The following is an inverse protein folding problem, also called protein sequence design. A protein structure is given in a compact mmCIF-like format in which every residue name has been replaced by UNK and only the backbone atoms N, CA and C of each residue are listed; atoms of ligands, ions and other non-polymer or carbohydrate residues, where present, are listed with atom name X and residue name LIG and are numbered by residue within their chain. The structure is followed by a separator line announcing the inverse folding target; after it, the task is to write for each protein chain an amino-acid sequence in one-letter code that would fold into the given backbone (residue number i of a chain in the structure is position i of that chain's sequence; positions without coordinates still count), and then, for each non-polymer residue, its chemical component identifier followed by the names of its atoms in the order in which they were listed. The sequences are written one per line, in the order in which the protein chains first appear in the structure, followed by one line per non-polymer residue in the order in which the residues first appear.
data_IF_626690215823
#
_entry.id   IF_626690215823
#
_cell.length_a   1.000
_cell.length_b   1.000
_cell.length_c   1.000
_cell.angle_alpha   90.00
_cell.angle_beta   90.00
_cell.angle_gamma   90.00
#
_symmetry.space_group_name_H-M   'P 1'
#
loop_
_entity.id
_entity.type
_entity.pdbx_description
1 polymer ?
#
# COMPACT_ATOMS: atom_id res chain seq x y z
N UNK A 1 -7.23 -4.98 7.82
CA UNK A 1 -7.80 -3.63 7.01
C UNK A 1 -8.33 -2.79 7.51
N UNK A 2 -9.74 -2.53 7.73
CA UNK A 2 -10.25 -1.74 8.23
C UNK A 2 -9.66 -0.60 9.40
N UNK A 3 -9.19 -1.38 10.21
CA UNK A 3 -8.60 -0.78 11.29
C UNK A 3 -6.79 -0.07 11.12
N UNK A 4 -6.37 -0.50 9.79
CA UNK A 4 -5.01 0.37 9.95
C UNK A 4 -5.62 1.43 8.85
N UNK A 5 -6.60 1.66 7.80
CA UNK A 5 -7.05 2.97 7.19
C UNK A 5 -7.90 3.54 8.36
N UNK A 6 -8.40 3.03 9.44
CA UNK A 6 -8.98 4.16 10.67
C UNK A 6 -7.45 4.96 11.13
N UNK A 7 -6.80 3.74 11.62
CA UNK A 7 -5.58 4.58 12.15
C UNK A 7 -4.49 5.60 11.29
N UNK A 8 -4.70 5.60 10.02
CA UNK A 8 -4.63 6.48 8.97
C UNK A 8 -4.77 7.61 8.63
N UNK A 9 -6.16 7.60 9.31
CA UNK A 9 -7.19 8.39 8.15
C UNK A 9 -7.07 9.90 8.49
N UNK A 10 -6.38 10.63 10.31
CA UNK A 10 -6.05 11.89 10.62
C UNK A 10 -4.79 11.71 9.40
N UNK A 11 -4.02 11.00 9.24
CA UNK A 11 -2.30 11.19 8.67
C UNK A 11 -2.89 11.72 7.15
N UNK A 12 -3.81 10.71 6.47
CA UNK A 12 -4.50 10.82 4.72
C UNK A 12 -5.30 12.11 4.70
N UNK A 13 -6.31 12.64 5.91
CA UNK A 13 -6.47 13.94 6.15
C UNK A 13 -5.51 14.60 6.26
N UNK A 14 -4.84 15.30 6.58
CA UNK A 14 -3.61 16.31 6.59
C UNK A 14 -2.88 16.48 5.39
N UNK A 15 -2.82 15.34 4.69
CA UNK A 15 -2.20 15.47 3.28
C UNK A 15 -3.15 15.58 2.36
N UNK A 16 -4.30 16.05 2.43
CA UNK A 16 -5.60 16.15 1.85
C UNK A 16 -5.89 15.10 1.08
N UNK A 17 -5.32 13.53 1.68
CA UNK A 17 -6.05 12.57 0.71
C UNK A 17 -7.59 11.99 0.85
N UNK A 18 -8.41 11.74 0.42
CA UNK A 18 -9.73 10.81 0.76
C UNK A 18 -9.64 9.77 0.48
N UNK A 19 -9.57 8.68 1.21
CA UNK A 19 -9.44 7.51 0.93
C UNK A 19 -11.33 6.92 0.48
N UNK A 20 -11.39 6.30 -0.60
CA UNK A 20 -12.51 5.64 -1.28
C UNK A 20 -12.23 4.19 -1.08
N UNK A 21 -12.69 3.57 -0.07
CA UNK A 21 -12.79 2.07 0.31
C UNK A 21 -14.00 1.17 -0.57
N UNK A 22 -13.63 0.32 -1.45
CA UNK A 22 -14.78 -0.62 -1.74
C UNK A 22 -13.94 -2.25 -1.26
N UNK A 23 -14.96 -2.55 -0.55
CA UNK A 23 -15.09 -4.32 -0.28
C UNK A 23 -16.22 -4.88 -0.85
N UNK A 24 -15.85 -6.50 -0.87
CA UNK A 24 -16.31 -6.95 -1.08
C UNK A 24 -17.74 -7.81 -0.10
N UNK A 25 -18.82 -7.83 -0.42
CA UNK A 25 -20.14 -8.15 0.18
C UNK A 25 -19.92 -9.27 0.73
N UNK A 26 -18.73 -10.34 0.23
CA UNK A 26 -18.57 -11.73 0.59
C UNK A 26 -17.19 -11.60 1.55
N UNK A 27 -17.61 -12.37 2.42
CA UNK A 27 -16.76 -12.16 3.96
C UNK A 27 -15.61 -13.54 3.54
N UNK A 28 -14.03 -12.59 3.39
CA UNK A 28 -12.84 -13.15 3.06
C UNK A 28 -12.43 -13.59 4.34
N UNK A 29 -11.96 -14.71 4.11
CA UNK A 29 -11.35 -15.05 5.58
C UNK A 29 -9.91 -16.24 5.57
N UNK A 30 -8.86 -15.16 6.02
CA UNK A 30 -7.81 -15.99 5.86
C UNK A 30 -7.30 -16.10 6.94
N UNK A 31 -6.31 -17.21 7.49
CA UNK A 31 -5.51 -17.49 8.67
C UNK A 31 -3.98 -16.56 8.35
N UNK A 32 -4.22 -15.66 8.73
CA UNK A 32 -2.86 -14.83 9.13
C UNK A 32 -2.39 -14.41 9.72
N UNK A 33 -1.20 -13.74 10.33
CA UNK A 33 -0.32 -13.11 11.29
C UNK A 33 -1.20 -11.88 11.52
N UNK A 34 -1.89 -11.47 12.41
CA UNK A 34 -2.55 -10.14 12.89
C UNK A 34 -1.32 -9.05 12.53
N UNK A 35 -0.30 -9.31 13.53
CA UNK A 35 0.78 -8.01 13.55
C UNK A 35 1.52 -7.93 12.34
N UNK A 36 1.67 -9.16 11.49
CA UNK A 36 2.20 -8.98 10.32
C UNK A 36 1.08 -8.56 9.24
N UNK A 37 0.24 -8.64 9.77
CA UNK A 37 -0.88 -7.70 8.29
C UNK A 37 -1.18 -6.69 8.66
N UNK A 38 -1.32 -6.66 9.78
CA UNK A 38 -1.08 -5.14 10.35
C UNK A 38 -0.15 -4.07 9.80
N UNK A 39 0.89 -4.26 9.72
CA UNK A 39 2.40 -3.60 9.62
C UNK A 39 2.58 -3.84 8.00
N UNK A 40 2.34 -4.64 7.49
CA UNK A 40 2.03 -4.78 5.73
C UNK A 40 1.39 -3.66 5.06
N UNK A 41 -0.13 -3.35 5.97
CA UNK A 41 -1.00 -2.05 5.61
C UNK A 41 -0.54 -1.07 5.56
N UNK A 42 0.11 -0.79 7.35
CA UNK A 42 0.43 0.68 7.67
C UNK A 42 1.75 0.79 6.89
N UNK A 43 2.86 -0.41 6.32
CA UNK A 43 3.21 0.20 5.66
C UNK A 43 2.86 0.99 4.13
N UNK A 44 2.07 0.08 3.19
CA UNK A 44 1.36 0.45 1.95
C UNK A 44 0.85 1.73 2.60
N UNK A 45 -0.57 2.03 3.26
CA UNK A 45 -0.60 3.45 3.58
C UNK A 45 0.15 4.43 3.56
N UNK A 46 1.04 4.28 4.57
CA UNK A 46 2.81 5.23 4.47
C UNK A 46 2.98 5.38 3.22
N UNK A 47 3.08 4.53 2.35
CA UNK A 47 3.65 4.82 1.32
C UNK A 47 2.50 5.77 0.22
N UNK A 48 1.08 5.72 0.39
CA UNK A 48 0.04 6.17 -0.29
C UNK A 48 0.29 7.77 0.10
N UNK A 49 0.44 7.82 1.70
CA UNK A 49 0.47 9.93 2.58
C UNK A 49 1.81 9.90 1.75
N UNK A 50 2.55 9.35 1.73
CA UNK A 50 4.02 10.06 0.97
C UNK A 50 3.48 10.27 -0.57
N UNK A 51 3.53 9.70 -1.59
CA UNK A 51 3.83 9.60 -3.11
C UNK A 51 2.18 9.87 -3.89
N UNK A 52 0.87 9.98 -2.68
CA UNK A 52 -0.61 10.50 -3.12
C UNK A 52 -0.39 11.57 -3.94
N UNK A 53 -0.98 11.94 -4.71
CA UNK A 53 -1.40 13.48 -5.52
C UNK A 53 -2.58 13.95 -4.68
N UNK A 54 -3.14 13.27 -3.64
CA UNK A 54 -4.64 12.97 -3.50
C UNK A 54 -6.04 12.90 -2.77
N UNK A 55 -5.37 11.34 -3.39
CA UNK A 55 -6.75 9.93 -3.49
C UNK A 55 -6.09 8.79 -3.07
N UNK A 56 -6.82 8.01 -2.80
CA UNK A 56 -6.71 6.56 -2.54
C UNK A 56 -7.64 5.78 -2.89
N UNK A 57 -7.45 4.94 -3.58
CA UNK A 57 -8.43 3.65 -3.33
C UNK A 57 -8.34 2.37 -3.02
N UNK A 58 -9.03 1.71 -2.15
CA UNK A 58 -8.58 0.40 -1.69
C UNK A 58 -9.88 -0.47 -1.97
N UNK A 59 -9.26 -1.71 -2.79
CA UNK A 59 -10.24 -1.99 -3.19
C UNK A 59 -10.21 -4.05 -2.61
N UNK A 60 -11.15 -4.54 -1.50
CA UNK A 60 -11.05 -6.00 -1.09
C UNK A 60 -11.65 -6.75 -2.38
N UNK A 61 -11.63 -7.60 -2.59
CA UNK A 61 -11.78 -8.80 -3.77
C UNK A 61 -12.65 -9.73 -3.25
N UNK A 62 -13.44 -10.69 -4.07
CA UNK A 62 -13.82 -11.61 -2.91
C UNK A 62 -12.51 -12.95 -2.76
N UNK A 63 -11.71 -12.69 -3.99
CA UNK A 63 -10.79 -13.72 -4.09
C UNK A 63 -9.91 -13.40 -3.01
N UNK A 64 -9.93 -12.54 -2.15
CA UNK A 64 -9.04 -12.39 -1.00
C UNK A 64 -7.85 -11.54 -1.54
N UNK A 65 -7.96 -10.57 -3.18
CA UNK A 65 -6.86 -9.77 -3.51
C UNK A 65 -7.36 -8.65 -3.09
N UNK A 66 -6.22 -7.65 -2.78
CA UNK A 66 -6.29 -6.30 -2.18
C UNK A 66 -5.52 -5.47 -2.93
N UNK A 67 -6.09 -4.15 -3.89
CA UNK A 67 -5.56 -3.76 -4.53
C UNK A 67 -5.27 -2.07 -3.53
N UNK A 68 -4.39 -1.24 -3.89
CA UNK A 68 -4.25 -0.15 -3.56
C UNK A 68 -4.06 0.52 -4.69
N UNK A 69 -4.78 1.78 -5.04
CA UNK A 69 -4.10 2.56 -5.74
C UNK A 69 -4.61 4.46 -5.77
N UNK A 70 -3.28 5.11 -6.71
CA UNK A 70 -3.47 6.72 -6.22
C UNK A 70 -3.01 7.07 -7.21
N UNK A 71 -3.41 8.43 -7.56
CA UNK A 71 -2.73 8.96 -8.49
C UNK A 71 -0.85 9.68 -7.88
N UNK A 72 0.04 9.62 -8.71
CA UNK A 72 1.60 9.32 -8.28
C UNK A 72 2.51 10.43 -8.88
N UNK A 73 1.79 11.37 -10.59
CA UNK A 73 2.32 11.83 -11.64
C UNK A 73 3.61 12.42 -11.13
N UNK A 74 4.52 12.75 -10.50
CA UNK A 74 5.97 12.76 -9.83
C UNK A 74 6.70 11.18 -9.96
N UNK A 75 5.90 10.19 -9.70
CA UNK A 75 6.66 8.95 -10.24
C UNK A 75 6.80 8.70 -11.42
N UNK A 76 7.92 7.92 -11.94
CA UNK A 76 7.93 6.71 -13.01
C UNK A 76 8.04 5.70 -12.94
N UNK A 77 7.89 5.02 -14.10
CA UNK A 77 7.84 3.42 -14.29
C UNK A 77 8.97 3.15 -13.51
N UNK A 78 10.26 3.67 -13.77
CA UNK A 78 11.24 2.87 -13.31
C UNK A 78 11.44 2.95 -11.41
N UNK A 79 11.18 4.07 -10.98
CA UNK A 79 11.17 4.48 -9.80
C UNK A 79 10.25 3.37 -9.08
N UNK A 80 9.25 3.53 -9.67
CA UNK A 80 8.18 2.17 -9.00
C UNK A 80 8.82 0.69 -9.15
N UNK A 81 9.29 0.28 -10.03
CA UNK A 81 9.87 -1.06 -9.95
C UNK A 81 10.83 -1.47 -8.69
N UNK A 82 11.39 -0.06 -7.98
CA UNK A 82 12.66 0.31 -7.04
C UNK A 82 11.90 0.14 -5.71
N UNK A 83 9.99 0.19 -5.82
CA UNK A 83 10.08 0.74 -4.42
C UNK A 83 9.71 -0.25 -3.41
N UNK A 84 10.49 -1.76 -3.85
CA UNK A 84 10.50 -2.89 -2.92
C UNK A 84 12.15 -2.99 -2.54
N UNK A 85 12.98 -2.14 -3.34
CA UNK A 85 14.18 -2.22 -2.79
C UNK A 85 14.36 -1.72 -1.63
N UNK A 86 15.17 -2.46 -0.74
CA UNK A 86 15.18 -2.00 0.65
C UNK A 86 16.68 -0.49 0.78
N UNK A 87 15.93 0.54 1.45
CA UNK A 87 16.49 1.19 1.73
C UNK A 87 16.36 2.43 -0.12
N UNK A 88 15.63 2.11 -0.75
CA UNK A 88 14.96 3.00 -1.56
C UNK A 88 13.80 3.59 -1.13
N UNK A 89 14.31 5.22 -1.69
CA UNK A 89 13.36 6.20 -1.94
C UNK A 89 13.25 7.04 -2.62
N UNK A 90 12.16 7.68 -3.13
CA UNK A 90 12.16 8.49 -4.42
C UNK A 90 12.57 9.95 -4.10
N UNK A 91 12.17 10.17 -2.67
CA UNK A 91 11.93 11.23 -2.21
C UNK A 91 13.34 11.30 -1.28
N UNK A 92 14.32 12.12 -1.19
CA UNK A 92 15.72 12.05 -0.16
C UNK A 92 15.02 13.04 1.35
N UNK A 93 13.76 12.73 1.42
CA UNK A 93 12.87 12.64 2.33
C UNK A 93 13.78 12.00 3.68
N UNK A 94 13.92 13.15 4.66
CA UNK A 94 14.62 12.61 6.01
C UNK A 94 14.09 11.85 6.96
N UNK A 95 12.89 11.94 6.62
CA UNK A 95 12.53 10.72 7.52
C UNK A 95 12.00 9.40 6.69
N UNK A 96 12.36 9.23 5.72
CA UNK A 96 11.74 7.78 4.95
C UNK A 96 13.37 7.09 5.18
N UNK A 97 13.12 5.73 5.89
CA UNK A 97 13.97 5.02 5.77
C UNK A 97 14.18 4.04 4.53
N UNK A 98 13.32 4.09 4.02
CA UNK A 98 13.31 3.61 2.29
C UNK A 98 13.27 2.15 2.56
N UNK A 99 12.18 1.42 3.74
CA UNK A 99 12.81 -0.07 4.12
C UNK A 99 10.63 0.05 3.93
N UNK A 100 10.14 0.62 4.12
CA UNK A 100 8.98 0.19 4.19
C UNK A 100 8.15 -1.12 3.70
N UNK A 101 8.01 -0.76 1.92
CA UNK A 101 7.17 -1.93 1.10
C UNK A 101 8.38 -2.83 1.02
N UNK A 102 9.95 -2.66 1.30
CA UNK A 102 10.66 -4.02 1.40
C UNK A 102 10.32 -4.86 2.41
N UNK A 103 9.54 -4.48 3.79
CA UNK A 103 9.79 -5.07 4.85
C UNK A 103 8.09 -5.97 4.45
N UNK A 104 6.95 -5.06 3.75
CA UNK A 104 5.89 -4.91 3.44
C UNK A 104 5.76 -6.77 2.47
N UNK A 105 6.41 -6.56 1.60
CA UNK A 105 6.86 -7.44 0.95
C UNK A 105 7.53 -8.88 1.22
N UNK A 106 8.58 -8.69 2.31
CA UNK A 106 9.15 -9.78 2.84
C UNK A 106 7.87 -10.54 3.84
N UNK A 107 7.60 -9.73 4.43
CA UNK A 107 6.03 -10.16 5.30
C UNK A 107 5.50 -11.01 4.52
N UNK A 108 4.63 -10.34 3.45
CA UNK A 108 3.60 -11.00 2.36
C UNK A 108 4.65 -12.43 2.28
N UNK A 109 5.47 -12.21 1.65
CA UNK A 109 5.84 -13.23 0.68
C UNK A 109 6.18 -14.70 1.98
N UNK A 110 6.11 -14.32 3.62
CA UNK A 110 6.71 -15.35 4.15
C UNK A 110 5.00 -15.74 4.67
N UNK A 111 3.76 -15.63 4.43
CA UNK A 111 2.77 -15.75 4.37
C UNK A 111 1.88 -16.64 3.61
N UNK A 112 3.23 -16.90 2.43
CA UNK A 112 2.91 -17.47 1.35
C UNK A 112 1.84 -16.42 -0.12
N UNK A 113 1.92 -15.09 0.12
CA UNK A 113 1.44 -14.42 -0.56
C UNK A 113 2.09 -13.57 -1.54
N UNK A 114 1.84 -13.05 -2.13
CA UNK A 114 2.61 -12.07 -2.83
C UNK A 114 2.28 -10.48 -2.84
N UNK A 115 3.38 -9.76 -3.29
CA UNK A 115 2.76 -8.05 -3.57
C UNK A 115 3.50 -7.71 -4.60
N UNK A 116 2.88 -7.17 -5.34
CA UNK A 116 3.04 -6.03 -6.96
C UNK A 116 2.65 -4.94 -7.14
N UNK A 117 3.53 -4.18 -7.83
CA UNK A 117 3.38 -2.87 -7.96
C UNK A 117 4.07 -2.63 -9.25
N UNK A 118 2.63 -1.70 -9.92
CA UNK A 118 2.52 -1.54 -11.29
C UNK A 118 2.46 0.12 -11.27
N UNK A 119 2.93 1.04 -12.44
CA UNK A 119 2.26 2.29 -12.58
C UNK A 119 1.91 2.73 -14.00
N UNK A 120 0.92 2.97 -14.19
CA UNK A 120 0.53 3.10 -15.51
C UNK A 120 -0.49 4.43 -15.93
N UNK A 121 -0.65 5.23 -16.60
CA UNK A 121 -1.21 6.34 -16.73
C UNK A 121 -1.22 7.65 -15.44
N UNK A 122 0.36 7.15 -14.84
CA UNK A 122 0.14 8.23 -13.70
C UNK A 122 -0.49 7.90 -12.45
N UNK A 123 -0.68 6.60 -12.33
CA UNK A 123 -1.43 5.98 -11.47
C UNK A 123 -0.40 4.98 -10.70
N UNK A 124 -0.09 4.70 -8.99
CA UNK A 124 0.58 3.90 -8.68
C UNK A 124 -0.90 2.72 -8.35
N UNK A 125 -0.47 1.37 -8.52
CA UNK A 125 -1.51 0.52 -8.11
C UNK A 125 -0.20 -0.60 -7.19
N UNK A 126 -0.71 -0.93 -5.97
CA UNK A 126 -0.55 -1.94 -5.16
C UNK A 126 -0.90 -3.01 -4.83
N UNK A 127 -0.83 -4.10 -5.41
CA UNK A 127 -1.75 -5.48 -5.12
C UNK A 127 -0.98 -6.05 -4.18
N UNK A 128 -1.65 -6.95 -3.51
CA UNK A 128 -1.47 -8.17 -2.58
C UNK A 128 -2.26 -8.71 -2.50
N UNK A 129 -1.93 -10.40 -2.77
CA UNK A 129 -3.38 -11.77 -2.95
C UNK A 129 -2.21 -12.51 -1.67
N UNK A 130 -2.74 -12.74 -0.82
CA UNK A 130 -2.69 -13.74 0.84
C UNK A 130 -2.73 -15.14 -0.02
#
# INVERSE_FOLDING_TARGET
MEQSIAGFYGVLINKRILPDIQMSEIRVMRQLDKEAVRRIFDNILSNAARYSDGDLTVILSADGRIQFSNHAAKLSSVEVEKLFERFYTVETARNSTGIGLSIARLLTERMGGGITAEYKDGQLYIQIAF
#
